data_IF_205940804767
#
_entry.id   IF_205940804767
#
_cell.length_a   1.000
_cell.length_b   1.000
_cell.length_c   1.000
_cell.angle_alpha   90.00
_cell.angle_beta   90.00
_cell.angle_gamma   90.00
#
_symmetry.space_group_name_H-M   'P 1'
#
loop_
_entity.id
_entity.type
_entity.pdbx_description
1 polymer ?
#
# COMPACT_ATOMS: atom_id res chain seq x y z
N UNK A 1 -30.17 2.55 -4.28
CA UNK A 1 -30.59 1.47 -4.02
C UNK A 1 -29.27 1.10 -2.57
N UNK A 2 -29.87 0.80 -1.21
CA UNK A 2 -28.63 0.52 -0.80
C UNK A 2 -27.63 -0.75 -1.09
N UNK A 3 -26.43 -0.29 -0.50
CA UNK A 3 -25.62 -1.33 -0.52
C UNK A 3 -26.21 -2.92 -0.10
N UNK A 4 -25.85 -4.01 -0.61
CA UNK A 4 -26.25 -5.07 0.03
C UNK A 4 -24.79 -5.55 1.26
N UNK A 5 -25.01 -6.01 2.29
CA UNK A 5 -24.18 -6.99 3.29
C UNK A 5 -22.43 -6.80 2.59
N UNK A 6 -22.92 -8.12 1.38
CA UNK A 6 -21.76 -8.64 0.85
C UNK A 6 -20.57 -6.94 0.03
N UNK A 7 -21.45 -6.19 -0.46
CA UNK A 7 -20.78 -4.85 -1.49
C UNK A 7 -20.35 -4.37 0.19
N UNK A 8 -20.83 -4.23 0.88
CA UNK A 8 -20.65 -3.19 2.45
C UNK A 8 -18.69 -4.22 2.88
N UNK A 9 -18.64 -5.29 3.00
CA UNK A 9 -17.49 -5.87 3.23
C UNK A 9 -16.39 -5.61 2.32
N UNK A 10 -16.75 -5.88 1.02
CA UNK A 10 -16.31 -5.97 -0.21
C UNK A 10 -14.70 -4.55 -0.38
N UNK A 11 -15.96 -3.38 -0.19
CA UNK A 11 -15.60 -2.35 0.09
C UNK A 11 -14.19 -1.97 1.20
N UNK A 12 -14.90 -2.39 2.45
CA UNK A 12 -13.98 -2.48 3.39
C UNK A 12 -12.81 -3.47 3.72
N UNK A 13 -12.88 -4.69 2.71
CA UNK A 13 -11.71 -5.06 2.41
C UNK A 13 -10.72 -4.83 1.46
N UNK A 14 -11.41 -3.80 0.04
CA UNK A 14 -10.89 -3.25 -0.80
C UNK A 14 -9.67 -2.38 -0.04
N UNK A 15 -10.46 -1.31 0.98
CA UNK A 15 -9.85 -0.18 1.35
C UNK A 15 -8.29 -0.82 2.02
N UNK A 16 -8.73 -2.14 2.85
CA UNK A 16 -7.50 -2.01 3.54
C UNK A 16 -6.26 -2.94 2.50
N UNK A 17 -6.87 -3.46 1.45
CA UNK A 17 -5.61 -3.69 0.81
C UNK A 17 -4.96 -2.60 -0.11
N UNK A 18 -5.68 -1.85 -0.43
CA UNK A 18 -5.23 -0.07 -1.02
C UNK A 18 -4.50 0.38 0.16
N UNK A 19 -4.52 0.52 1.25
CA UNK A 19 -3.62 0.92 2.41
C UNK A 19 -2.50 -0.33 2.66
N UNK A 20 -2.79 -1.01 2.71
CA UNK A 20 -1.52 -2.51 2.84
C UNK A 20 -0.63 -2.09 1.28
N UNK A 21 -0.95 -2.21 0.29
CA UNK A 21 0.19 -1.51 -0.91
C UNK A 21 0.78 -0.71 -1.45
N UNK A 22 -0.47 0.49 -0.74
CA UNK A 22 0.01 1.55 -0.58
C UNK A 22 1.65 1.73 0.80
N UNK A 23 1.60 1.46 1.68
CA UNK A 23 2.30 1.01 2.52
C UNK A 23 3.71 0.64 2.18
N UNK A 24 3.29 -0.82 1.72
CA UNK A 24 4.14 -1.51 0.68
C UNK A 24 5.18 -0.80 -0.17
N UNK A 25 4.83 -0.25 -1.44
CA UNK A 25 5.03 0.37 -2.20
C UNK A 25 6.01 1.85 -1.68
N UNK A 26 5.53 2.16 -0.85
CA UNK A 26 6.12 3.47 0.32
C UNK A 26 7.54 2.79 0.91
N UNK A 27 7.21 1.78 1.66
CA UNK A 27 8.38 1.09 2.02
C UNK A 27 9.34 0.82 0.85
N UNK A 28 9.11 0.57 -0.26
CA UNK A 28 10.05 -0.51 -1.79
C UNK A 28 10.68 0.63 -1.85
N UNK A 29 10.34 2.26 -2.14
CA UNK A 29 10.44 3.58 -2.63
C UNK A 29 11.66 3.58 -1.74
N UNK A 30 11.56 4.17 -0.41
CA UNK A 30 12.75 4.05 0.41
C UNK A 30 13.82 3.02 0.31
N UNK A 31 13.29 1.60 0.11
CA UNK A 31 14.27 0.87 -0.05
C UNK A 31 15.34 0.60 -1.32
N UNK A 32 14.97 1.10 -2.17
CA UNK A 32 15.44 1.37 -3.89
C UNK A 32 15.45 2.56 -4.11
N UNK A 33 14.67 3.34 -4.16
CA UNK A 33 14.78 4.37 -4.80
C UNK A 33 14.41 4.70 -6.07
N UNK A 34 13.22 3.44 -6.25
CA UNK A 34 12.81 3.42 -8.00
C UNK A 34 11.73 4.21 -8.30
N UNK A 35 11.74 5.69 -9.09
CA UNK A 35 10.51 6.31 -9.10
C UNK A 35 8.73 5.69 -9.00
N UNK A 36 8.69 4.41 -10.17
CA UNK A 36 7.64 3.69 -10.47
C UNK A 36 7.22 3.01 -8.71
N UNK A 37 7.89 2.71 -7.48
CA UNK A 37 7.80 2.37 -6.98
C UNK A 37 6.67 3.81 -5.82
N UNK A 38 7.54 4.93 -5.84
CA UNK A 38 6.61 6.23 -5.14
C UNK A 38 5.26 6.55 -6.55
N UNK A 39 5.42 7.10 -7.53
CA UNK A 39 4.32 6.66 -8.91
C UNK A 39 2.79 5.73 -8.12
N UNK A 40 3.24 4.48 -8.01
CA UNK A 40 2.12 3.31 -7.59
C UNK A 40 1.89 3.42 -6.17
N UNK A 41 2.86 3.43 -5.20
CA UNK A 41 2.14 4.19 -3.98
C UNK A 41 0.97 5.70 -4.09
N UNK A 42 1.56 6.86 -4.70
CA UNK A 42 0.54 7.63 -5.15
C UNK A 42 -0.70 7.73 -5.75
N UNK A 43 -1.05 6.31 -6.54
CA UNK A 43 -1.85 5.60 -7.19
C UNK A 43 -2.80 4.95 -6.16
N UNK A 44 -2.40 4.02 -4.83
CA UNK A 44 -2.92 3.51 -4.15
C UNK A 44 -3.53 4.12 -3.20
N UNK A 45 -3.01 5.32 -2.72
CA UNK A 45 -3.77 6.67 -1.91
C UNK A 45 -4.78 7.40 -2.50
N UNK A 46 -4.51 7.38 -3.94
CA UNK A 46 -6.58 8.02 -5.15
C UNK A 46 -7.19 6.66 -4.64
N UNK A 47 -6.99 5.80 -4.93
CA UNK A 47 -7.58 4.31 -4.93
C UNK A 47 -8.44 4.39 -3.45
N UNK A 48 -7.56 4.38 -2.57
CA UNK A 48 -7.98 4.15 -1.05
C UNK A 48 -8.98 5.17 -1.06
N UNK A 49 -8.78 6.48 -0.86
CA UNK A 49 -9.58 7.85 -0.96
C UNK A 49 -10.58 7.61 -1.80
N UNK A 50 -10.55 7.07 -2.78
CA UNK A 50 -11.92 7.07 -3.94
C UNK A 50 -13.13 6.03 -3.38
N UNK A 51 -12.57 5.00 -2.38
CA UNK A 51 -13.11 4.03 -1.45
C UNK A 51 -14.00 4.40 -0.46
N UNK A 52 -12.86 5.05 0.20
CA UNK A 52 -13.32 6.14 1.40
C UNK A 52 -14.78 6.91 1.31
N UNK A 53 -14.19 7.72 -0.35
CA UNK A 53 -15.76 8.13 -0.53
C UNK A 53 -17.04 7.57 -0.89
N UNK A 54 -16.82 6.35 -1.32
CA UNK A 54 -18.00 5.47 -1.36
C UNK A 54 -18.24 5.03 0.08
N UNK A 55 -17.81 4.54 0.92
CA UNK A 55 -18.40 4.43 2.49
C UNK A 55 -18.81 5.36 2.64
N UNK A 56 -18.34 6.54 2.41
CA UNK A 56 -19.01 7.82 3.21
C UNK A 56 -20.26 7.91 2.74
N UNK A 57 -20.39 8.26 1.40
CA UNK A 57 -21.62 7.98 0.59
C UNK A 57 -23.21 6.95 0.81
N UNK A 58 -22.43 6.14 1.06
CA UNK A 58 -23.74 5.02 1.54
C UNK A 58 -23.44 4.31 3.07
N UNK A 59 -23.48 5.50 4.18
CA UNK A 59 -23.23 5.81 5.30
C UNK A 59 -22.18 4.38 5.99
N UNK A 60 -21.21 3.41 5.87
CA UNK A 60 -20.77 2.22 6.07
C UNK A 60 -19.90 2.88 7.38
N UNK A 61 -19.71 2.42 8.47
CA UNK A 61 -19.17 2.35 9.32
C UNK A 61 -17.71 1.59 8.81
N UNK A 62 -16.80 2.84 9.30
CA UNK A 62 -15.06 2.60 8.73
C UNK A 62 -15.10 1.57 9.88
N UNK A 63 -14.24 0.61 9.62
CA UNK A 63 -13.36 0.19 10.59
C UNK A 63 -11.84 1.11 10.69
N UNK A 64 -11.52 2.11 11.74
CA UNK A 64 -10.85 2.84 11.80
C UNK A 64 -9.56 1.57 12.12
N UNK A 65 -9.13 0.97 11.34
CA UNK A 65 -7.74 0.36 11.05
C UNK A 65 -6.84 1.14 10.26
N UNK A 66 -7.01 2.22 11.44
CA UNK A 66 -5.93 3.42 11.82
C UNK A 66 -4.67 2.42 12.81
N UNK A 67 -4.80 1.84 11.94
CA UNK A 67 -3.38 0.73 13.14
C UNK A 67 -2.35 1.40 12.17
N UNK A 68 -1.01 2.33 12.91
CA UNK A 68 -0.36 2.90 12.11
C UNK A 68 0.92 1.16 11.64
N UNK A 69 1.47 1.34 10.75
CA UNK A 69 2.54 0.04 10.26
C UNK A 69 3.34 -0.17 11.64
N UNK A 70 2.54 -0.55 12.50
CA UNK A 70 3.19 -1.36 13.53
C UNK A 70 3.17 -2.80 12.30
N UNK A 71 4.63 -2.85 12.38
CA UNK A 71 5.05 -4.08 11.73
C UNK A 71 4.34 -4.60 10.76
N UNK A 72 4.20 -4.68 9.40
CA UNK A 72 3.59 -5.89 8.40
C UNK A 72 4.08 -7.04 9.08
N UNK A 73 4.32 -7.69 9.77
CA UNK A 73 5.08 -8.96 10.63
C UNK A 73 4.03 -9.57 12.08
N UNK A 74 2.91 -9.81 11.68
CA UNK A 74 2.29 -10.88 12.55
C UNK A 74 1.25 -12.13 11.79
N UNK A 75 0.97 -11.69 10.25
CA UNK A 75 0.20 -12.89 9.61
C UNK A 75 1.17 -12.80 8.16
N UNK A 76 2.30 -12.41 8.14
CA UNK A 76 2.74 -12.63 6.77
C UNK A 76 4.54 -13.11 7.57
N UNK A 77 4.90 -14.31 8.01
CA UNK A 77 5.64 -14.93 8.21
C UNK A 77 7.17 -14.99 7.33
N UNK A 78 7.04 -14.04 6.36
CA UNK A 78 8.14 -13.25 5.38
C UNK A 78 9.30 -12.32 5.96
N UNK A 79 10.07 -13.36 6.32
CA UNK A 79 11.57 -12.57 6.98
C UNK A 79 11.88 -11.44 6.50
N UNK A 80 11.74 -10.73 7.87
CA UNK A 80 11.62 -9.06 7.25
C UNK A 80 12.70 -8.76 8.04
N UNK A 81 13.77 -9.31 7.29
CA UNK A 81 15.42 -8.67 6.62
C UNK A 81 14.76 -6.73 6.68
N UNK A 82 15.87 -6.02 6.36
CA UNK A 82 15.86 -4.86 5.47
C UNK A 82 15.66 -5.30 4.20
N UNK A 83 15.12 -4.71 3.52
CA UNK A 83 15.17 -5.01 1.84
C UNK A 83 16.25 -4.50 1.49
N UNK A 84 17.49 -5.73 0.86
CA UNK A 84 18.31 -5.14 0.45
C UNK A 84 18.48 -3.87 -0.15
N UNK A 85 19.15 -3.07 0.39
CA UNK A 85 19.20 -1.51 -0.36
C UNK A 85 20.52 -1.29 -1.59
N UNK A 86 19.90 -0.64 -2.68
CA UNK A 86 20.57 -0.50 -3.50
C UNK A 86 21.88 -0.62 -3.78
N UNK A 87 22.45 -1.75 -3.98
CA UNK A 87 24.11 -2.31 -4.59
C UNK A 87 24.40 -1.24 -5.08
N UNK A 88 25.30 -0.88 -4.68
CA UNK A 88 26.28 0.73 -4.93
C UNK A 88 26.53 0.35 -6.40
N UNK A 89 25.92 1.57 -7.35
CA UNK A 89 26.21 1.57 -8.41
C UNK A 89 27.87 1.83 -8.82
N UNK A 90 28.05 0.42 -9.43
CA UNK A 90 29.32 0.08 -9.98
C UNK A 90 29.08 0.65 -11.54
N UNK A 91 29.10 1.46 -11.40
CA UNK A 91 29.86 2.43 -12.94
C UNK A 91 30.03 1.76 -14.09
N UNK A 92 29.14 0.91 -14.82
CA UNK A 92 29.95 0.97 -16.37
C UNK A 92 30.51 2.01 -17.06
N UNK A 93 31.66 1.98 -16.60
CA UNK A 93 32.92 3.13 -17.34
C UNK A 93 33.51 1.42 -18.49
N UNK A 94 32.79 1.82 -19.49
CA UNK A 94 33.57 1.49 -20.75
C UNK A 94 33.79 2.44 -21.62
N UNK A 95 34.99 3.14 -21.67
CA UNK A 95 35.87 3.58 -22.10
C UNK A 95 36.75 3.33 -22.81
N UNK A 96 36.94 2.79 -23.82
CA UNK A 96 37.79 2.71 -25.14
C UNK A 96 36.73 1.82 -26.21
#
# INVERSE_FOLDING_TARGET
MPLSDSERADLLLMREEERLARDLYRRSHQAWGVPIFGNISDGEQRHHDAIGRLLKRYSVPGVAVDRPSSNASTDLSVQSGPLPGPAARRIYTHRT
#
